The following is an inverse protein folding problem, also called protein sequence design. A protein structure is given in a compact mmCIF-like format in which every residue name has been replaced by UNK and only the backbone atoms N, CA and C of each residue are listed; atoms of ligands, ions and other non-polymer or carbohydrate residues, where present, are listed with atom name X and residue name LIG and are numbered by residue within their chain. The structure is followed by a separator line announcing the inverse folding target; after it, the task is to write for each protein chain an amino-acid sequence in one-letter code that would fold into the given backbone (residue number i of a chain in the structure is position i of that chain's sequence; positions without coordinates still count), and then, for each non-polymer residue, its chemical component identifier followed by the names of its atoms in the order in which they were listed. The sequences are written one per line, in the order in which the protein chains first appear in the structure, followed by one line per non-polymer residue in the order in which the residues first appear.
data_IF_376450074327
#
_entry.id   IF_376450074327
#
_cell.length_a   1.000
_cell.length_b   1.000
_cell.length_c   1.000
_cell.angle_alpha   90.00
_cell.angle_beta   90.00
_cell.angle_gamma   90.00
#
_symmetry.space_group_name_H-M   'P 1'
#
loop_
_entity.id
_entity.type
_entity.pdbx_description
1 polymer ?
#
# COMPACT_ATOMS: atom_id res chain seq x y z
N UNK A 1 11.67 -7.44 25.43
CA UNK A 1 13.12 -6.95 24.73
C UNK A 1 12.58 -5.98 24.28
N UNK A 2 12.69 -4.71 24.68
CA UNK A 2 12.53 -3.20 24.54
C UNK A 2 14.17 -2.56 24.13
N UNK A 3 13.59 -2.45 22.76
CA UNK A 3 14.60 -1.62 22.36
C UNK A 3 14.54 -0.27 22.46
N UNK A 4 15.88 0.66 23.09
CA UNK A 4 15.38 2.13 23.75
C UNK A 4 15.12 2.86 22.25
N UNK A 5 14.75 3.00 21.16
CA UNK A 5 14.67 3.87 20.04
C UNK A 5 12.74 3.07 19.36
N UNK A 6 12.41 3.77 19.16
CA UNK A 6 10.75 3.31 18.83
C UNK A 6 10.77 3.43 17.47
N UNK A 7 11.97 4.26 16.77
CA UNK A 7 11.48 4.38 15.43
C UNK A 7 13.26 4.51 15.14
N UNK A 8 13.33 3.85 13.78
CA UNK A 8 14.73 3.52 13.10
C UNK A 8 14.40 3.94 11.75
N UNK A 9 15.66 4.35 11.12
CA UNK A 9 16.02 5.72 9.79
C UNK A 9 15.68 4.41 8.68
N UNK A 10 15.47 3.17 8.66
CA UNK A 10 15.45 2.00 8.15
C UNK A 10 15.18 1.85 6.56
N UNK A 11 14.00 2.45 6.81
CA UNK A 11 12.81 3.08 5.25
C UNK A 11 13.25 4.23 5.03
N UNK A 12 14.11 5.10 5.64
CA UNK A 12 14.18 7.43 5.45
C UNK A 12 14.12 7.17 3.93
N UNK A 13 13.10 8.29 3.26
CA UNK A 13 13.39 8.12 2.01
C UNK A 13 12.69 7.53 0.91
N UNK A 14 12.61 6.38 1.85
CA UNK A 14 11.15 5.30 0.66
C UNK A 14 9.52 5.69 1.05
N UNK A 15 9.11 5.70 -0.25
CA UNK A 15 7.69 6.00 -0.31
C UNK A 15 6.56 4.68 -0.19
N UNK A 16 5.88 4.15 0.72
CA UNK A 16 5.37 3.30 0.70
C UNK A 16 3.23 3.77 0.47
N UNK A 17 2.88 2.97 -0.37
CA UNK A 17 1.55 3.59 -0.51
C UNK A 17 1.08 2.22 -0.05
N UNK A 18 -0.09 2.12 0.86
CA UNK A 18 -1.18 1.43 1.80
C UNK A 18 -2.71 2.13 0.85
N UNK A 19 -2.84 0.41 -0.43
CA UNK A 19 -3.85 0.72 -0.96
C UNK A 19 -5.23 -0.69 -0.34
N UNK A 20 -6.03 0.06 0.07
CA UNK A 20 -6.77 -0.76 0.68
C UNK A 20 -8.30 -0.63 0.25
N UNK A 21 -8.61 -1.68 -1.14
CA UNK A 21 -9.90 -1.45 -1.47
C UNK A 21 -11.58 -2.13 -1.12
N UNK A 22 -10.18 -3.27 0.43
CA UNK A 22 -11.84 -2.88 1.39
C UNK A 22 -11.16 -2.67 2.82
N UNK A 23 -12.23 -2.60 3.58
CA UNK A 23 -12.02 -2.92 5.13
C UNK A 23 -11.37 -3.03 5.70
N UNK A 24 -9.85 -2.97 6.38
CA UNK A 24 -9.35 -3.75 7.22
C UNK A 24 -8.58 -2.93 7.94
N UNK A 25 -9.68 -2.27 9.48
CA UNK A 25 -8.78 -1.47 10.03
C UNK A 25 -7.30 -2.18 11.03
N UNK A 26 -7.76 -3.66 11.69
CA UNK A 26 -6.24 -3.87 11.99
C UNK A 26 -4.97 -4.17 11.10
N UNK A 27 -5.13 -4.64 10.15
CA UNK A 27 -4.29 -4.88 8.92
C UNK A 27 -3.66 -3.33 8.40
N UNK A 28 -4.49 -2.32 8.29
CA UNK A 28 -3.77 -1.10 8.01
C UNK A 28 -3.39 -0.56 8.76
N UNK A 29 -3.40 -0.18 10.38
CA UNK A 29 -2.71 0.40 11.27
C UNK A 29 -1.88 -0.09 11.32
N UNK A 30 -1.56 -1.71 11.15
CA UNK A 30 -0.71 -2.63 11.62
C UNK A 30 0.74 -2.01 10.70
N UNK A 31 0.20 -1.89 8.91
CA UNK A 31 1.10 -1.65 8.56
C UNK A 31 1.57 -0.03 8.45
N UNK A 32 0.97 0.93 8.75
CA UNK A 32 0.99 2.41 9.44
C UNK A 32 1.88 2.35 9.94
N UNK A 33 1.98 1.70 11.28
CA UNK A 33 2.53 1.90 12.38
C UNK A 33 3.88 1.37 12.09
N UNK A 34 4.06 0.27 11.51
CA UNK A 34 5.55 -0.42 11.32
C UNK A 34 6.26 0.42 10.27
N UNK A 35 5.58 1.47 9.07
CA UNK A 35 5.99 1.99 8.36
C UNK A 35 6.64 3.17 8.84
N UNK A 36 5.78 3.55 10.17
CA UNK A 36 6.29 4.87 11.13
C UNK A 36 7.31 4.25 11.85
N UNK A 37 7.34 3.32 12.62
CA UNK A 37 8.62 2.56 13.23
C UNK A 37 9.71 2.56 12.30
N UNK A 38 9.54 2.40 11.17
CA UNK A 38 11.06 2.42 9.86
C UNK A 38 11.38 3.41 9.46
N UNK A 39 10.87 4.91 9.63
CA UNK A 39 11.10 5.99 9.28
C UNK A 39 10.54 6.44 8.15
N UNK A 40 9.49 5.39 7.14
CA UNK A 40 8.93 5.56 6.12
C UNK A 40 7.78 6.41 5.46
N UNK A 41 7.90 7.48 3.97
CA UNK A 41 6.96 7.74 4.04
C UNK A 41 5.59 7.93 3.39
N UNK A 42 4.24 7.43 3.81
CA UNK A 42 3.21 6.98 3.25
C UNK A 42 1.93 7.47 3.05
N UNK A 43 1.62 7.27 1.81
CA UNK A 43 0.50 7.28 1.51
C UNK A 43 -0.93 6.25 1.69
N UNK A 44 -1.82 6.82 1.92
CA UNK A 44 -3.01 6.07 1.95
C UNK A 44 -3.78 6.29 0.95
N UNK A 45 -4.55 5.23 0.24
CA UNK A 45 -5.37 5.13 -0.46
C UNK A 45 -6.54 4.18 -0.39
N UNK A 46 -8.03 4.99 -0.15
CA UNK A 46 -8.96 3.81 -0.32
C UNK A 46 -9.76 4.40 -1.09
N UNK A 47 -10.59 2.84 -1.86
CA UNK A 47 -10.79 2.76 -2.56
C UNK A 47 -12.58 3.26 -2.81
N UNK A 48 -13.05 3.90 -1.80
CA UNK A 48 -14.69 3.52 -0.90
C UNK A 48 -14.97 5.00 -1.49
N UNK A 49 -14.94 5.68 -2.50
CA UNK A 49 -15.30 6.52 -3.20
C UNK A 49 -16.13 6.37 -3.95
N UNK A 50 -16.89 6.81 -5.50
CA UNK A 50 -18.07 6.35 -5.72
C UNK A 50 -16.95 5.92 -7.36
N UNK A 51 -15.66 5.75 -8.07
CA UNK A 51 -15.18 5.42 -8.59
C UNK A 51 -14.81 3.57 -8.89
N UNK A 52 -15.48 3.33 -8.02
CA UNK A 52 -15.05 1.60 -8.23
C UNK A 52 -16.09 0.43 -8.84
N UNK A 53 -17.35 1.85 -9.07
CA UNK A 53 -18.32 0.80 -9.88
C UNK A 53 -17.78 0.71 -11.66
N UNK A 54 -16.70 1.27 -11.68
CA UNK A 54 -16.74 0.63 -13.44
C UNK A 54 -15.28 0.25 -13.37
N UNK A 55 -14.53 -0.98 -14.00
CA UNK A 55 -13.17 -0.92 -13.82
C UNK A 55 -11.68 -0.21 -14.23
N UNK A 56 -12.52 1.26 -13.76
CA UNK A 56 -11.19 2.55 -14.01
C UNK A 56 -10.58 2.05 -12.95
N UNK A 57 -10.71 1.98 -11.54
CA UNK A 57 -10.43 2.22 -10.08
C UNK A 57 -9.23 1.73 -10.19
N UNK A 58 -8.96 0.27 -10.78
CA UNK A 58 -7.61 -0.38 -9.98
C UNK A 58 -6.73 0.37 -11.25
N UNK A 59 -6.78 0.40 -12.54
CA UNK A 59 -6.07 0.80 -13.61
C UNK A 59 -5.56 2.57 -13.37
N UNK A 60 -6.69 3.17 -12.24
CA UNK A 60 -6.45 4.90 -12.76
C UNK A 60 -5.54 4.69 -11.26
N UNK A 61 -5.65 3.87 -10.65
CA UNK A 61 -4.94 3.61 -9.01
C UNK A 61 -3.20 3.31 -9.96
N UNK A 62 -3.11 2.54 -10.79
CA UNK A 62 -2.14 2.15 -11.10
C UNK A 62 -1.21 3.25 -11.59
N UNK A 63 -2.03 3.72 -12.74
CA UNK A 63 -1.09 5.07 -13.56
C UNK A 63 -1.19 6.00 -12.19
N UNK A 64 -1.79 6.33 -11.42
CA UNK A 64 -1.68 7.49 -10.66
C UNK A 64 0.15 6.95 -9.87
N UNK A 65 0.10 5.54 -8.95
CA UNK A 65 1.27 4.80 -8.54
C UNK A 65 2.66 5.44 -9.32
N UNK A 66 2.42 4.63 -10.71
CA UNK A 66 3.67 4.65 -11.56
C UNK A 66 3.93 6.36 -11.41
N UNK A 67 3.66 7.20 -11.88
CA UNK A 67 3.73 8.71 -11.82
C UNK A 67 4.01 9.18 -10.32
N UNK A 68 3.77 8.38 -9.30
CA UNK A 68 4.00 9.09 -7.97
C UNK A 68 5.73 8.34 -7.29
N UNK A 69 6.81 7.64 -8.36
CA UNK A 69 7.89 7.06 -8.12
C UNK A 69 7.59 6.23 -6.49
N UNK A 70 6.97 5.24 -6.63
CA UNK A 70 7.08 4.52 -5.10
C UNK A 70 7.68 3.84 -4.81
N UNK A 71 8.21 3.16 -3.73
CA UNK A 71 9.18 2.22 -3.75
C UNK A 71 8.58 0.93 -3.28
N UNK A 72 7.65 1.24 -2.31
CA UNK A 72 6.39 0.00 -2.29
C UNK A 72 4.89 0.31 -2.13
N UNK A 73 4.32 -0.76 -1.94
CA UNK A 73 2.92 -0.96 -2.32
C UNK A 73 2.57 -2.20 -1.41
N UNK A 74 1.60 -2.38 -0.22
CA UNK A 74 0.67 -2.73 0.07
C UNK A 74 -0.78 -2.65 -0.08
N UNK A 75 -1.01 -3.88 -0.75
CA UNK A 75 -1.96 -3.50 -1.36
C UNK A 75 -3.11 -4.88 -0.83
N UNK A 76 -4.77 -4.42 -0.49
CA UNK A 76 -5.74 -5.66 -0.02
C UNK A 76 -6.80 -5.14 -0.78
N UNK A 77 -7.28 -6.25 -1.53
CA UNK A 77 -8.30 -6.30 -2.88
C UNK A 77 -9.24 -7.58 -2.48
N UNK A 78 -10.03 -7.30 -2.79
CA UNK A 78 -11.70 -8.49 -2.69
C UNK A 78 -11.77 -9.59 -4.08
N UNK A 79 -10.41 -9.02 -5.05
CA UNK A 79 -10.58 -10.10 -6.60
C UNK A 79 -9.06 -10.33 -6.22
N UNK A 80 -8.89 -11.57 -5.84
CA UNK A 80 -7.70 -12.95 -5.82
C UNK A 80 -6.67 -12.94 -7.09
N UNK A 81 -5.55 -12.67 -6.82
CA UNK A 81 -4.39 -12.23 -7.49
C UNK A 81 -4.19 -10.61 -7.76
N UNK A 82 -4.87 -9.78 -7.82
CA UNK A 82 -4.69 -8.41 -7.91
C UNK A 82 -3.09 -8.00 -6.94
N UNK A 83 -2.67 -8.16 -6.03
CA UNK A 83 -1.37 -7.92 -6.09
C UNK A 83 -0.41 -8.28 -6.79
N UNK A 84 -0.56 -9.41 -7.53
CA UNK A 84 0.16 -9.75 -8.97
C UNK A 84 -0.59 -9.40 -10.35
N UNK A 85 -1.29 -9.04 -10.37
CA UNK A 85 -1.17 -8.32 -11.57
C UNK A 85 -0.30 -6.69 -11.52
N UNK A 86 -0.58 -6.19 -10.56
CA UNK A 86 0.16 -4.72 -10.27
C UNK A 86 1.27 -5.03 -10.46
N UNK A 87 1.69 -6.02 -10.06
CA UNK A 87 3.45 -6.28 -10.47
C UNK A 87 3.91 -5.92 -11.95
N UNK A 88 2.81 -6.27 -13.01
CA UNK A 88 2.83 -6.27 -13.74
C UNK A 88 2.84 -4.49 -14.35
N UNK A 89 2.29 -3.51 -13.39
CA UNK A 89 2.49 -2.43 -14.02
C UNK A 89 3.10 -1.36 -13.26
N UNK A 90 4.18 -1.68 -12.10
CA UNK A 90 4.72 -0.90 -11.25
C UNK A 90 6.38 -1.86 -10.78
N UNK A 91 7.26 -1.33 -10.89
CA UNK A 91 8.50 -1.30 -10.65
C UNK A 91 9.04 -1.40 -9.17
N UNK A 92 7.58 -1.21 -8.06
CA UNK A 92 7.69 -1.01 -6.73
C UNK A 92 7.31 -2.44 -6.31
N UNK A 93 8.34 -2.43 -4.82
CA UNK A 93 7.64 -4.18 -4.24
C UNK A 93 6.07 -4.14 -3.97
N UNK A 94 5.41 -5.20 -3.95
CA UNK A 94 4.00 -5.26 -3.92
C UNK A 94 3.97 -6.40 -2.29
N UNK A 95 3.62 -5.87 -1.48
CA UNK A 95 3.40 -6.38 -0.62
C UNK A 95 1.70 -6.82 -0.37
N UNK A 96 1.30 -8.21 -0.22
CA UNK A 96 -0.79 -8.62 -0.31
C UNK A 96 -0.40 -8.63 0.72
N UNK A 97 -1.60 -7.43 1.46
CA UNK A 97 -2.01 -7.72 3.12
C UNK A 97 -3.60 -8.38 2.81
N UNK A 98 -4.09 -9.15 2.08
CA UNK A 98 -5.46 -10.18 1.43
C UNK A 98 -5.55 -9.73 0.15
N UNK A 99 -5.98 -10.47 -0.68
CA UNK A 99 -6.76 -10.99 -2.11
C UNK A 99 -7.41 -12.01 -2.23
N UNK A 100 -8.89 -11.53 -2.01
CA UNK A 100 -10.25 -12.44 -2.14
C UNK A 100 -11.48 -12.26 -0.74
#
# INVERSE_FOLDING_TARGET
MDRPIKRVPSLQGHTIVNLFFENSTRTRISFELAQKRLSADTVNFSGTGSSLKKGESFKDTVQNLEAMKIDAVVMRHPVPGSPNQLTRFVDAVVINAGDG
#
